data_IF_065561033799
#
_entry.id   IF_065561033799
#
_cell.length_a   1.000
_cell.length_b   1.000
_cell.length_c   1.000
_cell.angle_alpha   90.00
_cell.angle_beta   90.00
_cell.angle_gamma   90.00
#
_symmetry.space_group_name_H-M   'P 1'
#
loop_
_entity.id
_entity.type
_entity.pdbx_description
1 polymer ?
#
# COMPACT_ATOMS: atom_id res chain seq x y z
N UNK A 1 13.43 -8.61 3.98
CA UNK A 1 12.25 -9.19 4.52
C UNK A 1 11.78 -8.58 3.19
N UNK A 2 10.65 -9.60 2.96
CA UNK A 2 9.51 -9.55 2.01
C UNK A 2 7.76 -9.75 2.36
N UNK A 3 7.04 -8.76 1.99
CA UNK A 3 5.93 -9.40 2.67
C UNK A 3 5.06 -9.09 1.22
N UNK A 4 3.94 -10.02 0.59
CA UNK A 4 3.03 -9.27 -0.09
C UNK A 4 1.90 -9.91 -0.78
N UNK A 5 0.93 -9.43 -1.15
CA UNK A 5 -0.58 -9.92 -1.13
C UNK A 5 -1.31 -8.82 -2.22
N UNK A 6 -2.18 -9.90 -2.62
CA UNK A 6 -3.25 -9.66 -4.06
C UNK A 6 -4.92 -9.32 -2.83
N UNK A 7 -5.70 -8.56 -3.47
CA UNK A 7 -6.76 -8.54 -2.62
C UNK A 7 -7.82 -7.75 -3.96
N UNK A 8 -9.08 -7.74 -3.99
CA UNK A 8 -10.31 -7.06 -4.42
C UNK A 8 -10.09 -5.87 -4.63
N UNK A 9 -10.33 -4.79 -4.94
CA UNK A 9 -9.88 -3.40 -4.79
C UNK A 9 -10.94 -3.00 -3.84
N UNK A 10 -12.50 -3.36 -3.59
CA UNK A 10 -13.46 -3.52 -2.96
C UNK A 10 -12.88 -3.38 -1.05
N UNK A 11 -12.16 -4.39 -1.62
CA UNK A 11 -11.59 -5.16 0.10
C UNK A 11 -11.40 -4.08 0.48
N UNK A 12 -9.79 -3.93 -0.38
CA UNK A 12 -8.90 -3.19 -0.02
C UNK A 12 -7.78 -4.14 0.63
N UNK A 13 -6.60 -3.36 1.46
CA UNK A 13 -5.24 -3.69 1.96
C UNK A 13 -5.24 -3.55 3.53
N UNK A 14 -5.46 -4.08 4.31
CA UNK A 14 -5.25 -4.24 5.64
C UNK A 14 -4.32 -4.69 6.65
N UNK A 15 -2.86 -4.70 6.83
CA UNK A 15 -1.81 -4.80 7.10
C UNK A 15 -1.18 -4.14 8.00
N UNK A 16 -0.95 -5.01 8.98
CA UNK A 16 0.28 -4.47 10.01
C UNK A 16 1.42 -5.29 10.17
N UNK A 17 2.56 -5.03 9.38
CA UNK A 17 3.83 -6.06 9.34
C UNK A 17 4.75 -5.30 10.47
N UNK A 18 5.40 -6.40 10.74
CA UNK A 18 6.19 -6.72 11.29
C UNK A 18 7.79 -6.27 10.99
N UNK A 19 7.95 -4.41 11.67
CA UNK A 19 9.20 -4.09 10.83
C UNK A 19 9.78 -3.41 12.01
N UNK A 20 11.44 -3.26 11.29
CA UNK A 20 12.14 -3.07 12.26
C UNK A 20 12.33 -1.28 12.09
N UNK A 21 11.77 -1.09 13.28
CA UNK A 21 12.00 0.68 13.50
C UNK A 21 13.18 1.34 13.50
N UNK A 22 13.16 2.36 12.25
CA UNK A 22 14.59 2.92 11.91
C UNK A 22 15.27 2.37 10.64
N UNK A 23 14.73 1.39 10.04
CA UNK A 23 14.84 0.90 8.77
C UNK A 23 14.02 1.34 7.65
N UNK A 24 14.66 1.14 7.09
CA UNK A 24 13.89 2.04 5.36
C UNK A 24 12.97 0.77 4.25
N UNK A 25 12.13 0.88 4.26
CA UNK A 25 11.39 0.20 3.13
C UNK A 25 10.59 0.95 1.84
N UNK A 26 10.37 0.33 1.19
CA UNK A 26 9.86 0.02 0.01
C UNK A 26 8.66 -0.29 -0.35
N UNK A 27 7.11 0.09 -0.82
CA UNK A 27 5.95 -0.21 -0.50
C UNK A 27 5.65 -0.06 -2.12
N UNK A 28 5.61 -1.40 -2.86
CA UNK A 28 4.42 -0.76 -4.58
C UNK A 28 3.58 -1.28 -4.53
N UNK A 29 2.73 -0.84 -5.16
CA UNK A 29 1.24 -1.11 -5.38
C UNK A 29 1.04 -1.13 -6.81
N UNK A 30 0.53 -2.20 -7.23
CA UNK A 30 0.18 -1.97 -8.60
C UNK A 30 -2.05 -2.47 -8.60
N UNK A 31 -2.58 -1.49 -9.40
CA UNK A 31 -4.11 -1.97 -9.26
C UNK A 31 -4.19 -2.09 -10.91
N UNK A 32 -5.24 -3.05 -11.17
CA UNK A 32 -5.81 -3.02 -12.33
C UNK A 32 -7.34 -3.66 -12.47
N UNK A 33 -7.61 -2.87 -13.40
CA UNK A 33 -9.30 -2.65 -13.32
C UNK A 33 -10.26 -0.91 -13.56
N UNK A 34 -10.68 -0.72 -12.56
CA UNK A 34 -11.21 0.41 -13.26
C UNK A 34 -11.11 1.50 -11.57
N UNK A 35 -11.06 2.31 -11.80
CA UNK A 35 -11.66 4.03 -10.83
C UNK A 35 -9.78 4.09 -9.98
N UNK A 36 -10.20 4.32 -8.74
CA UNK A 36 -8.94 4.61 -8.31
C UNK A 36 -8.69 4.22 -6.50
N UNK A 37 -7.39 3.81 -6.33
CA UNK A 37 -7.65 3.49 -4.70
C UNK A 37 -7.01 4.16 -4.38
N UNK A 38 -6.68 4.46 -2.95
CA UNK A 38 -5.47 5.17 -2.00
C UNK A 38 -5.15 4.50 -0.99
N UNK A 39 -3.17 4.47 -0.79
CA UNK A 39 -2.95 3.72 0.04
C UNK A 39 -2.41 4.88 1.50
N UNK A 40 -2.62 4.47 2.34
CA UNK A 40 -2.59 5.47 3.60
C UNK A 40 -1.89 4.96 4.32
N UNK A 41 -1.10 5.46 5.24
CA UNK A 41 -0.07 5.13 6.68
C UNK A 41 -0.57 5.69 7.60
N UNK A 42 -0.64 4.26 8.71
CA UNK A 42 -0.86 4.83 10.68
C UNK A 42 0.70 4.09 11.38
N UNK A 43 1.17 5.51 11.61
CA UNK A 43 0.61 6.67 11.65
C UNK A 43 1.29 7.48 10.35
N UNK A 44 0.05 8.75 10.54
CA UNK A 44 -0.23 9.74 8.75
C UNK A 44 1.49 10.55 8.77
N UNK A 45 2.56 10.54 9.82
CA UNK A 45 3.44 10.48 9.51
C UNK A 45 4.82 10.21 8.87
N UNK A 46 4.28 8.55 8.92
CA UNK A 46 5.33 7.89 8.35
C UNK A 46 5.52 7.92 6.92
N UNK A 47 4.48 8.55 5.86
CA UNK A 47 4.70 8.53 4.52
C UNK A 47 3.18 9.52 4.27
N UNK A 48 3.32 10.13 2.97
CA UNK A 48 2.37 10.43 2.48
C UNK A 48 1.17 9.53 1.75
N UNK A 49 -0.07 9.73 1.76
CA UNK A 49 -0.99 9.24 1.19
C UNK A 49 -1.16 9.51 -0.16
N UNK A 50 -1.15 8.16 -0.72
CA UNK A 50 -0.68 8.15 -2.28
C UNK A 50 -2.28 7.64 -3.07
N UNK A 51 -2.60 8.20 -4.05
CA UNK A 51 -3.97 7.72 -4.98
C UNK A 51 -2.91 6.22 -5.87
N UNK A 52 -3.63 5.35 -6.40
CA UNK A 52 -3.08 4.38 -6.75
C UNK A 52 -4.26 4.47 -8.02
N UNK A 53 -3.73 4.67 -9.37
CA UNK A 53 -4.84 4.43 -10.68
C UNK A 53 -5.03 2.77 -10.93
N UNK A 54 -6.33 2.31 -11.21
CA UNK A 54 -6.18 1.19 -11.53
C UNK A 54 -6.06 0.54 -12.61
N UNK A 55 -5.25 1.28 -13.76
CA UNK A 55 -4.97 1.19 -14.56
C UNK A 55 -3.30 0.17 -15.23
N UNK A 56 -3.25 -0.04 -14.31
CA UNK A 56 -2.33 -1.04 -14.33
C UNK A 56 -0.86 -0.21 -13.92
N UNK A 57 -0.82 0.93 -13.94
CA UNK A 57 0.66 1.57 -13.06
C UNK A 57 1.17 1.60 -12.05
N UNK A 58 2.56 1.74 -11.66
CA UNK A 58 3.15 1.04 -10.73
C UNK A 58 3.47 2.10 -9.79
N UNK A 59 2.94 2.63 -8.51
CA UNK A 59 2.91 3.23 -7.46
C UNK A 59 3.78 2.61 -6.42
N UNK A 60 5.41 3.13 -6.09
CA UNK A 60 5.83 2.88 -5.32
C UNK A 60 6.02 4.03 -4.42
N UNK A 61 6.53 4.03 -3.07
CA UNK A 61 6.85 4.61 -2.09
C UNK A 61 7.65 4.35 -1.01
N UNK A 62 8.46 4.89 -0.79
CA UNK A 62 9.39 5.04 0.39
C UNK A 62 9.47 5.60 1.70
N UNK A 63 9.68 4.88 2.84
CA UNK A 63 9.33 5.41 4.47
C UNK A 63 10.27 4.67 5.19
N UNK A 64 10.28 5.48 6.12
CA UNK A 64 11.27 4.82 7.27
C UNK A 64 10.19 4.18 8.52
N UNK A 65 10.56 3.21 8.96
CA UNK A 65 9.12 2.52 10.09
C UNK A 65 9.72 2.93 10.99
N UNK A 66 8.79 3.35 11.89
CA UNK A 66 8.41 3.48 13.05
C UNK A 66 8.31 2.57 14.00
N UNK A 67 7.80 2.38 14.88
CA UNK A 67 7.63 1.46 16.47
C UNK A 67 6.14 0.03 15.39
N UNK A 68 5.04 0.82 14.83
CA UNK A 68 3.91 0.06 14.81
C UNK A 68 3.57 1.27 13.68
N UNK A 69 3.91 0.26 12.03
CA UNK A 69 3.64 0.60 10.95
C UNK A 69 2.25 -0.02 10.25
N UNK A 70 0.71 0.47 10.40
CA UNK A 70 -0.26 0.12 9.79
C UNK A 70 0.02 1.08 8.07
N UNK A 71 -0.61 -0.19 6.94
CA UNK A 71 -0.61 0.14 5.70
C UNK A 71 -2.21 -0.16 5.09
N UNK A 72 -2.82 0.69 5.39
CA UNK A 72 -4.24 0.52 4.52
C UNK A 72 -4.34 1.30 2.91
N UNK A 73 -5.27 0.33 2.46
CA UNK A 73 -5.53 0.49 0.79
C UNK A 73 -6.66 0.60 0.59
N UNK A 74 -6.96 1.55 0.23
CA UNK A 74 -9.23 1.69 0.19
C UNK A 74 -9.36 1.62 -1.55
N UNK A 75 -10.30 1.26 -1.90
CA UNK A 75 -10.92 1.52 -3.27
C UNK A 75 -11.86 2.86 -3.02
N UNK A 76 -11.71 3.91 -4.12
CA UNK A 76 -13.08 4.90 -3.86
C UNK A 76 -14.29 4.12 -4.62
N UNK A 77 -15.30 4.72 -4.41
CA UNK A 77 -16.69 4.63 -5.48
C UNK A 77 -16.37 4.07 -6.18
N UNK A 78 -16.83 3.29 -7.01
CA UNK A 78 -16.86 2.52 -8.32
C UNK A 78 -15.23 1.69 -8.67
N UNK A 79 -14.91 1.50 -7.59
CA UNK A 79 -13.13 1.38 -7.69
C UNK A 79 -13.65 0.01 -7.87
N UNK A 80 -13.02 -1.07 -9.03
CA UNK A 80 -12.96 -2.31 -9.61
C UNK A 80 -11.60 -3.33 -9.33
N UNK A 81 -11.50 -4.62 -9.62
CA UNK A 81 -10.86 -5.64 -9.90
C UNK A 81 -9.83 -5.62 -8.85
N UNK A 82 -8.44 -5.50 -9.42
CA UNK A 82 -7.72 -6.25 -8.16
C UNK A 82 -6.20 -5.31 -7.67
N UNK A 83 -5.76 -5.29 -6.45
CA UNK A 83 -4.84 -4.93 -6.18
C UNK A 83 -3.87 -5.52 -5.48
N UNK A 84 -2.00 -5.39 -5.97
CA UNK A 84 -1.35 -6.15 -5.99
C UNK A 84 -0.38 -5.20 -5.36
N UNK A 85 -0.17 -5.54 -3.88
CA UNK A 85 0.90 -4.90 -3.35
C UNK A 85 2.18 -5.67 -2.89
N UNK A 86 3.56 -5.09 -2.80
CA UNK A 86 4.79 -5.97 -2.00
C UNK A 86 5.53 -4.83 -1.49
N UNK A 87 6.02 -5.43 0.04
CA UNK A 87 6.85 -4.68 0.58
C UNK A 87 7.98 -5.21 0.80
N UNK A 88 8.94 -4.34 0.84
CA UNK A 88 10.66 -5.01 0.90
C UNK A 88 11.44 -3.78 1.64
N UNK A 89 12.55 -4.64 1.92
CA UNK A 89 13.36 -4.03 3.11
C UNK A 89 14.01 -3.08 2.49
N UNK A 90 14.79 -2.08 2.12
CA UNK A 90 15.75 -1.41 1.15
C UNK A 90 16.88 -1.78 1.56
#
# INVERSE_FOLDING_TARGET
MVESGVERVSDGIHTQPDLSAGHAYKLTVVCAGKGTAEITFTPRKTAARKAVSCDRSVVSERFTAGKQVRIDTQGKPEASGMIAWRLNSV
#
